data_IF_496307560939
#
_entry.id   IF_496307560939
#
_cell.length_a   1.000
_cell.length_b   1.000
_cell.length_c   1.000
_cell.angle_alpha   90.00
_cell.angle_beta   90.00
_cell.angle_gamma   90.00
#
_symmetry.space_group_name_H-M   'P 1'
#
loop_
_entity.id
_entity.type
_entity.pdbx_description
1 polymer ?
#
# COMPACT_ATOMS: atom_id res chain seq x y z
N UNK A 1 2.17 -7.65 2.12
CA UNK A 1 3.14 -8.27 1.19
C UNK A 1 4.30 -7.78 0.68
N UNK A 2 3.75 -7.21 -0.68
CA UNK A 2 4.85 -6.69 -1.80
C UNK A 2 5.51 -5.64 -1.45
N UNK A 3 4.66 -4.58 -1.00
CA UNK A 3 5.59 -3.41 -0.14
C UNK A 3 6.73 -4.00 0.61
N UNK A 4 6.56 -5.22 1.34
CA UNK A 4 8.14 -4.97 1.79
C UNK A 4 8.85 -5.69 0.84
N UNK A 5 8.88 -6.62 -0.16
CA UNK A 5 9.34 -7.00 -1.55
C UNK A 5 9.85 -6.06 -2.12
N UNK A 6 9.04 -5.26 -2.69
CA UNK A 6 9.68 -3.78 -3.97
C UNK A 6 9.59 -2.75 -3.13
N UNK A 7 9.45 -2.30 -2.36
CA UNK A 7 9.52 -1.18 -2.24
C UNK A 7 10.57 -0.81 -1.02
N UNK A 8 10.62 -2.37 -0.25
CA UNK A 8 11.35 -2.28 1.00
C UNK A 8 11.06 -1.59 2.38
N UNK A 9 9.32 -1.59 2.13
CA UNK A 9 8.60 -0.90 3.33
C UNK A 9 7.93 -1.75 4.23
N UNK A 10 8.34 -1.81 5.19
CA UNK A 10 7.26 -2.32 6.58
C UNK A 10 5.95 -2.37 6.25
N UNK A 11 4.89 -2.48 5.74
CA UNK A 11 3.65 -2.42 5.71
C UNK A 11 2.31 -3.55 6.09
N UNK A 12 1.84 -3.15 6.91
CA UNK A 12 0.66 -4.15 7.10
C UNK A 12 -0.79 -3.55 6.29
N UNK A 13 -1.88 -4.89 6.59
CA UNK A 13 -3.09 -4.51 5.31
C UNK A 13 -4.03 -4.45 6.79
N UNK A 14 -4.58 -3.68 7.15
CA UNK A 14 -5.33 -3.14 8.39
C UNK A 14 -7.26 -3.29 7.51
N UNK A 15 -7.80 -4.42 7.71
CA UNK A 15 -9.27 -5.08 7.25
C UNK A 15 -10.30 -3.70 7.97
N UNK A 16 -10.83 -3.39 7.20
CA UNK A 16 -12.29 -2.84 7.56
C UNK A 16 -12.07 -1.77 8.38
N UNK A 17 -12.32 -1.65 9.58
CA UNK A 17 -12.49 -0.37 10.51
C UNK A 17 -11.60 -0.53 11.58
N UNK A 18 -10.47 -1.42 11.38
CA UNK A 18 -9.65 -1.60 12.37
C UNK A 18 -8.57 -0.49 12.06
N UNK A 19 -8.65 0.04 10.84
CA UNK A 19 -7.32 0.87 10.42
C UNK A 19 -8.51 2.28 11.05
N UNK A 20 -9.37 2.45 12.18
CA UNK A 20 -10.03 3.65 13.24
C UNK A 20 -10.44 3.45 14.30
N UNK A 21 -9.79 1.84 14.91
CA UNK A 21 -10.19 1.59 16.15
C UNK A 21 -8.41 1.13 17.05
N UNK A 22 -7.60 1.94 17.47
CA UNK A 22 -6.51 1.49 18.04
C UNK A 22 -5.46 1.64 17.61
N UNK A 23 -5.22 1.65 16.30
CA UNK A 23 -4.08 1.65 15.44
C UNK A 23 -3.34 3.10 15.31
N UNK A 24 -4.51 3.97 15.17
CA UNK A 24 -3.88 5.53 15.72
C UNK A 24 -2.43 5.40 17.33
N UNK A 25 -2.39 4.84 17.79
CA UNK A 25 -1.34 4.42 19.16
C UNK A 25 -0.02 4.42 18.56
N UNK A 26 -0.06 3.62 17.30
CA UNK A 26 1.15 3.72 17.00
C UNK A 26 1.52 3.94 15.53
N UNK A 27 0.58 4.18 15.14
CA UNK A 27 0.97 4.98 13.52
C UNK A 27 1.20 6.27 14.13
N UNK A 28 2.16 6.64 12.57
CA UNK A 28 2.95 8.25 12.76
C UNK A 28 2.61 8.95 11.92
N UNK A 29 2.93 10.43 11.66
CA UNK A 29 2.61 11.65 10.72
C UNK A 29 4.34 10.58 9.26
N UNK A 30 5.04 9.61 9.59
CA UNK A 30 5.80 9.41 9.18
C UNK A 30 5.54 8.08 7.78
N UNK A 31 4.55 7.83 8.18
CA UNK A 31 3.81 6.77 7.65
C UNK A 31 3.04 6.92 6.39
N UNK A 32 2.07 6.22 5.46
CA UNK A 32 1.14 6.29 4.58
C UNK A 32 -0.34 5.45 4.94
N UNK A 33 -0.75 6.28 4.62
CA UNK A 33 -2.04 4.64 4.32
C UNK A 33 -2.50 4.90 3.25
N UNK A 34 -2.41 4.00 2.14
CA UNK A 34 -3.11 3.30 0.89
C UNK A 34 -4.87 2.84 1.20
N UNK A 35 -6.07 3.51 1.08
CA UNK A 35 -7.51 3.18 0.89
C UNK A 35 -7.89 2.66 -0.51
N UNK A 36 -7.90 1.16 -0.31
CA UNK A 36 -8.40 0.90 -1.67
C UNK A 36 -10.11 1.06 -1.80
N UNK A 37 -10.96 1.23 -2.46
CA UNK A 37 -12.09 1.80 -2.84
C UNK A 37 -12.82 1.82 -1.50
N UNK A 38 -12.69 3.14 -0.90
CA UNK A 38 -12.83 3.67 0.27
C UNK A 38 -14.71 3.78 0.17
N UNK A 39 -15.77 3.34 1.15
CA UNK A 39 -16.99 3.54 1.04
C UNK A 39 -17.01 5.26 1.59
N UNK A 40 -18.22 6.13 0.83
CA UNK A 40 -18.24 7.60 1.12
C UNK A 40 -18.61 8.00 2.08
N UNK A 41 -19.01 7.55 2.87
CA UNK A 41 -19.80 7.02 4.18
C UNK A 41 -18.93 6.96 5.48
N UNK A 42 -17.41 6.48 5.08
CA UNK A 42 -16.68 6.14 6.20
C UNK A 42 -15.06 7.08 6.04
N UNK A 43 -15.15 7.88 4.72
CA UNK A 43 -13.98 9.01 4.28
C UNK A 43 -14.03 9.63 5.31
N UNK A 44 -15.06 10.36 6.01
CA UNK A 44 -15.02 11.42 6.95
C UNK A 44 -14.66 11.03 8.34
N UNK A 45 -14.89 9.63 8.50
CA UNK A 45 -14.42 8.83 9.69
C UNK A 45 -12.37 9.19 9.36
N UNK A 46 -12.23 8.37 8.60
CA UNK A 46 -10.86 8.19 8.19
C UNK A 46 -10.02 9.47 8.09
N UNK A 47 -10.56 10.90 7.29
CA UNK A 47 -9.99 12.21 7.85
C UNK A 47 -9.64 12.65 9.17
N UNK A 48 -11.06 12.62 9.89
CA UNK A 48 -10.69 12.87 11.06
C UNK A 48 -10.13 12.33 12.11
N UNK A 49 -9.94 10.43 11.96
CA UNK A 49 -9.08 9.95 12.98
C UNK A 49 -7.36 9.76 12.35
N UNK A 50 -7.40 9.93 10.86
CA UNK A 50 -5.55 9.25 10.36
C UNK A 50 -4.89 11.09 9.88
N UNK A 51 -5.33 11.88 9.20
CA UNK A 51 -5.46 13.13 8.81
C UNK A 51 -5.17 14.15 10.09
N UNK A 52 -6.27 14.24 10.78
CA UNK A 52 -6.89 15.27 11.43
C UNK A 52 -5.97 14.78 13.05
N UNK A 53 -5.99 13.68 13.47
CA UNK A 53 -5.13 13.06 14.62
C UNK A 53 -3.69 12.84 14.83
N UNK A 54 -3.80 11.98 13.86
CA UNK A 54 -2.32 11.46 13.73
C UNK A 54 -1.26 12.55 12.57
N UNK A 55 -1.96 12.92 11.45
CA UNK A 55 -1.25 13.84 10.41
C UNK A 55 -0.81 12.59 9.07
N UNK A 56 -1.28 11.78 8.83
CA UNK A 56 -1.31 10.69 8.43
C UNK A 56 -1.40 11.08 6.93
N UNK A 57 -0.75 10.82 5.79
CA UNK A 57 -1.07 11.01 4.43
C UNK A 57 -1.77 10.50 4.23
N UNK A 58 -2.76 10.14 3.46
CA UNK A 58 -4.28 8.93 2.98
C UNK A 58 -4.17 9.22 1.40
N UNK A 59 -4.01 7.87 0.81
CA UNK A 59 -4.43 8.25 -0.32
C UNK A 59 -5.10 7.25 -0.72
N UNK A 60 -5.89 7.26 -1.91
CA UNK A 60 -7.06 6.46 -1.99
C UNK A 60 -6.55 5.76 -3.57
N UNK A 61 -6.84 3.97 -4.10
CA UNK A 61 -6.93 3.65 -5.14
C UNK A 61 -8.30 3.03 -5.31
N UNK A 62 -9.20 3.65 -6.57
CA UNK A 62 -10.84 3.17 -6.35
C UNK A 62 -11.03 3.84 -8.10
N UNK A 63 -12.20 3.25 -8.60
CA UNK A 63 -12.96 3.43 -9.75
C UNK A 63 -13.63 4.58 -9.66
N UNK A 64 -13.40 5.79 -8.48
CA UNK A 64 -14.52 6.83 -8.12
C UNK A 64 -13.62 8.11 -7.60
N UNK A 65 -13.73 8.88 -7.75
CA UNK A 65 -12.98 9.87 -6.87
C UNK A 65 -13.69 10.00 -5.70
N UNK A 66 -12.53 10.15 -4.72
CA UNK A 66 -12.92 10.04 -3.18
C UNK A 66 -12.47 11.56 -2.71
N UNK A 67 -12.67 11.54 -1.26
CA UNK A 67 -12.00 12.83 -0.90
C UNK A 67 -10.71 12.99 -0.67
N UNK A 68 -10.12 11.99 -0.94
CA UNK A 68 -8.50 11.47 -1.22
C UNK A 68 -7.84 11.85 -2.19
N UNK A 69 -6.46 12.13 -2.69
CA UNK A 69 -6.25 12.10 -3.61
C UNK A 69 -5.95 10.84 -4.41
N UNK A 70 -6.40 10.75 -4.96
CA UNK A 70 -6.83 9.17 -5.50
C UNK A 70 -6.50 9.02 -6.85
N UNK A 71 -5.94 7.55 -6.78
CA UNK A 71 -5.63 7.27 -8.64
C UNK A 71 -6.83 6.74 -9.18
N UNK A 72 -7.36 7.04 -10.13
CA UNK A 72 -8.47 6.87 -10.54
C UNK A 72 -8.29 5.80 -11.61
N UNK A 73 -9.13 4.34 -11.45
CA UNK A 73 -9.36 3.07 -12.12
C UNK A 73 -10.50 3.67 -13.10
N UNK A 74 -10.20 2.95 -14.11
CA UNK A 74 -11.44 2.58 -15.06
C UNK A 74 -12.11 1.42 -14.21
N UNK A 75 -13.60 1.63 -14.19
CA UNK A 75 -14.38 0.45 -13.44
C UNK A 75 -15.02 -0.28 -14.56
N UNK A 76 -14.90 -1.81 -13.86
CA UNK A 76 -15.30 -2.92 -14.67
C UNK A 76 -16.08 -3.88 -13.96
N UNK A 77 -17.36 -4.15 -14.53
CA UNK A 77 -18.03 -5.05 -13.60
C UNK A 77 -17.47 -6.49 -13.22
N UNK A 78 -17.18 -6.65 -12.52
CA UNK A 78 -16.41 -7.80 -12.07
C UNK A 78 -15.37 -8.13 -12.04
N UNK A 79 -14.44 -7.24 -12.41
CA UNK A 79 -12.69 -7.15 -12.61
C UNK A 79 -12.45 -5.54 -11.22
N UNK A 80 -12.80 -4.66 -11.29
CA UNK A 80 -12.53 -3.51 -10.19
C UNK A 80 -11.34 -4.50 -9.25
N UNK A 81 -11.59 -5.10 -8.66
CA UNK A 81 -10.53 -6.14 -8.12
C UNK A 81 -9.00 -6.51 -8.33
N UNK A 82 -9.40 -7.31 -9.42
CA UNK A 82 -7.95 -7.29 -9.96
C UNK A 82 -7.16 -5.83 -10.86
N UNK A 83 -8.34 -4.97 -11.57
CA UNK A 83 -7.88 -3.37 -11.61
C UNK A 83 -6.72 -2.87 -10.32
N UNK A 84 -7.86 -3.18 -8.89
CA UNK A 84 -7.36 -2.28 -7.57
C UNK A 84 -5.52 -3.07 -7.55
N UNK A 85 -5.85 -4.60 -7.29
CA UNK A 85 -4.38 -5.22 -7.32
C UNK A 85 -3.16 -4.54 -8.35
N UNK A 86 -3.51 -4.49 -9.52
CA UNK A 86 -2.44 -4.23 -11.04
C UNK A 86 -2.37 -2.67 -10.28
N UNK A 87 -3.07 -1.32 -10.42
CA UNK A 87 -2.95 -0.23 -9.86
C UNK A 87 -1.65 -0.30 -8.65
N UNK A 88 -2.07 -1.13 -7.69
CA UNK A 88 -1.30 -0.89 -6.36
C UNK A 88 0.13 -1.31 -6.54
N UNK A 89 -0.05 -2.61 -7.63
CA UNK A 89 1.31 -3.43 -7.84
C UNK A 89 2.47 -2.28 -8.50
N UNK A 90 1.81 -1.89 -9.75
CA UNK A 90 2.07 -0.47 -9.78
C UNK A 90 2.82 0.73 -9.06
N UNK A 91 2.05 1.02 -8.53
CA UNK A 91 2.29 1.66 -7.44
C UNK A 91 3.74 1.63 -6.27
N UNK A 92 3.58 0.35 -5.92
CA UNK A 92 4.97 -0.23 -5.20
C UNK A 92 6.09 -0.50 -6.47
N UNK A 93 5.87 -0.83 -7.16
CA UNK A 93 6.97 -0.85 -8.25
C UNK A 93 7.68 0.99 -8.49
N UNK A 94 6.86 1.83 -8.39
CA UNK A 94 7.27 2.99 -8.72
C UNK A 94 7.89 3.69 -7.58
N UNK A 95 7.33 2.93 -6.62
CA UNK A 95 7.88 3.36 -5.17
C UNK A 95 9.61 2.92 -4.84
N UNK A 96 9.56 1.30 -5.25
CA UNK A 96 10.75 0.90 -5.60
C UNK A 96 11.73 1.45 -6.47
N UNK A 97 11.36 1.94 -7.49
CA UNK A 97 12.46 2.60 -8.41
C UNK A 97 13.23 3.92 -7.68
N UNK A 98 11.97 4.79 -7.29
CA UNK A 98 12.15 5.58 -7.11
C UNK A 98 12.76 5.44 -5.82
N UNK A 99 12.75 5.01 -4.62
CA UNK A 99 13.62 4.43 -3.92
C UNK A 99 15.11 3.79 -4.22
N UNK A 100 15.25 3.57 -5.61
CA UNK A 100 16.23 2.84 -5.85
C UNK A 100 16.84 1.23 -5.57
N UNK A 101 15.62 0.61 -5.29
CA UNK A 101 15.62 -0.89 -5.12
C UNK A 101 15.92 -1.61 -6.49
N UNK A 102 17.24 -2.61 -6.37
CA UNK A 102 16.71 -3.53 -6.86
C UNK A 102 15.62 -4.35 -7.06
N UNK A 103 14.95 -4.66 -8.20
CA UNK A 103 13.89 -4.93 -8.25
C UNK A 103 13.77 -6.94 -8.55
N UNK A 104 15.39 -7.05 -9.28
CA UNK A 104 15.35 -8.63 -10.11
C UNK A 104 16.05 -9.26 -9.33
N UNK A 105 16.89 -8.43 -8.31
CA UNK A 105 17.80 -9.08 -7.45
C UNK A 105 17.65 -9.12 -5.58
N UNK A 106 16.30 -9.87 -5.07
CA UNK A 106 16.03 -9.77 -3.48
C UNK A 106 17.24 -9.90 -2.90
N UNK A 107 17.36 -9.34 -1.76
CA UNK A 107 18.81 -9.34 -0.69
C UNK A 107 18.61 -9.93 0.46
N UNK A 108 17.74 -10.86 0.66
CA UNK A 108 17.21 -11.64 1.54
C UNK A 108 16.22 -12.73 1.17
N UNK A 109 15.33 -12.52 0.38
CA UNK A 109 14.25 -13.31 -0.34
C UNK A 109 14.85 -14.46 -0.83
N UNK A 110 14.49 -15.61 -0.71
CA UNK A 110 15.01 -16.81 -1.45
C UNK A 110 13.89 -17.39 -2.38
N UNK A 111 14.18 -17.05 -3.71
CA UNK A 111 13.51 -17.87 -4.74
C UNK A 111 13.80 -18.88 -4.87
N UNK A 112 12.64 -19.85 -4.47
CA UNK A 112 13.01 -21.58 -5.00
C UNK A 112 13.32 -21.45 -6.35
N UNK A 113 14.45 -22.23 -6.98
CA UNK A 113 14.99 -22.04 -8.21
C UNK A 113 15.82 -21.12 -8.60
N UNK A 114 16.77 -19.82 -7.56
CA UNK A 114 17.82 -19.56 -7.51
C UNK A 114 19.14 -20.24 -7.47
N UNK A 115 19.95 -20.48 -8.40
CA UNK A 115 20.93 -21.65 -8.45
C UNK A 115 22.20 -20.99 -7.04
N UNK A 116 22.55 -21.86 -6.04
CA UNK A 116 23.69 -21.58 -5.01
C UNK A 116 25.24 -20.89 -5.59
N UNK A 117 25.09 -19.99 -5.45
CA UNK A 117 26.92 -19.45 -5.19
C UNK A 117 26.85 -19.59 -3.08
N UNK A 118 27.92 -20.40 -2.92
CA UNK A 118 28.36 -20.90 -2.37
C UNK A 118 29.57 -19.65 -1.37
N UNK A 119 29.01 -18.78 -0.65
CA UNK A 119 29.79 -17.96 -0.39
C UNK A 119 29.89 -19.25 1.32
N UNK A 120 31.55 -19.36 0.59
CA UNK A 120 32.49 -19.47 1.54
C UNK A 120 32.93 -18.66 3.52
N UNK A 121 32.58 -19.19 4.06
CA UNK A 121 32.81 -18.42 5.63
C UNK A 121 34.51 -17.81 5.87
#
# INVERSE_FOLDING_TARGET
>A
LKANEVARKKSDFLEGTYAVHGIEEVITDKDVLIIIDPFPQEEKKYMSVMTDRVGLPIFAISHKQSSFPTILLPGYNGFNSYLQLVAGWNLLVEIGLMNKVDLDHPQRARKIGNEFETESY
#
